data_IF_725755522670
#
_entry.id   IF_725755522670
#
_cell.length_a   1.000
_cell.length_b   1.000
_cell.length_c   1.000
_cell.angle_alpha   90.00
_cell.angle_beta   90.00
_cell.angle_gamma   90.00
#
_symmetry.space_group_name_H-M   'P 1'
#
loop_
_entity.id
_entity.type
_entity.pdbx_description
1 polymer ?
#
# COMPACT_ATOMS: atom_id res chain seq x y z
N UNK A 1 50.06 36.93 -49.36
CA UNK A 1 48.76 35.79 -49.76
C UNK A 1 49.29 34.47 -48.60
N UNK A 2 48.47 34.79 -47.93
CA UNK A 2 48.14 33.58 -46.99
C UNK A 2 47.28 32.34 -47.49
N UNK A 3 47.45 30.71 -47.09
CA UNK A 3 46.58 29.99 -47.74
C UNK A 3 46.36 29.46 -46.29
N UNK A 4 45.56 29.86 -45.35
CA UNK A 4 45.27 28.94 -43.95
C UNK A 4 44.53 28.07 -44.31
N UNK A 5 45.23 26.64 -44.06
CA UNK A 5 44.63 25.33 -44.40
C UNK A 5 43.98 24.89 -42.90
N UNK A 6 42.22 24.67 -43.06
CA UNK A 6 41.87 24.11 -41.89
C UNK A 6 41.70 23.24 -41.53
N UNK A 7 42.03 22.60 -40.53
CA UNK A 7 41.70 20.74 -40.34
C UNK A 7 40.39 20.70 -40.23
N UNK A 8 39.76 19.41 -40.44
CA UNK A 8 38.17 19.23 -40.01
C UNK A 8 38.14 18.57 -39.04
N UNK A 9 37.53 19.06 -38.06
CA UNK A 9 36.84 18.90 -36.76
C UNK A 9 36.25 18.11 -36.44
N UNK A 10 37.12 16.68 -35.24
CA UNK A 10 36.16 15.68 -34.96
C UNK A 10 35.17 15.61 -34.21
N UNK A 11 33.97 15.06 -34.71
CA UNK A 11 32.84 15.05 -33.64
C UNK A 11 33.12 14.67 -32.64
N UNK A 12 33.10 15.24 -31.35
CA UNK A 12 33.39 13.98 -30.14
C UNK A 12 32.02 14.07 -30.23
N UNK A 13 31.42 12.76 -30.68
CA UNK A 13 30.34 11.71 -29.93
C UNK A 13 30.17 11.59 -28.54
N UNK A 14 29.11 12.22 -27.55
CA UNK A 14 29.20 12.34 -26.26
C UNK A 14 29.28 10.72 -26.10
N UNK A 15 30.42 10.23 -25.31
CA UNK A 15 30.41 8.65 -24.66
C UNK A 15 29.26 8.72 -23.88
N UNK A 16 27.90 8.49 -23.76
CA UNK A 16 27.13 8.72 -22.83
C UNK A 16 27.85 7.73 -22.01
N UNK A 17 28.46 7.81 -20.90
CA UNK A 17 28.82 7.39 -19.42
C UNK A 17 27.71 7.58 -19.07
N UNK A 18 26.65 6.09 -19.03
CA UNK A 18 25.67 5.47 -17.53
C UNK A 18 26.78 6.03 -16.67
N UNK A 19 26.17 6.82 -15.96
CA UNK A 19 26.68 7.23 -14.23
C UNK A 19 25.80 6.07 -13.74
N UNK A 20 26.51 5.15 -13.59
CA UNK A 20 26.19 4.21 -12.03
C UNK A 20 26.42 4.61 -11.34
N UNK A 21 25.27 5.54 -10.46
CA UNK A 21 25.81 6.48 -9.29
C UNK A 21 25.93 5.20 -8.03
N UNK A 22 27.18 4.91 -8.06
CA UNK A 22 27.23 4.33 -7.23
C UNK A 22 27.36 4.72 -5.25
N UNK A 23 26.15 4.24 -4.57
CA UNK A 23 26.17 4.70 -3.39
C UNK A 23 27.61 4.13 -2.34
N UNK A 24 28.23 5.08 -2.30
CA UNK A 24 29.43 4.60 -1.33
C UNK A 24 28.94 4.57 -0.30
N UNK A 25 28.52 3.08 0.81
CA UNK A 25 28.30 2.56 1.84
C UNK A 25 29.54 3.21 3.30
N UNK A 26 29.78 4.11 3.43
CA UNK A 26 30.55 4.77 4.13
C UNK A 26 30.76 4.59 5.72
N UNK A 27 30.48 3.37 5.47
CA UNK A 27 30.20 2.57 7.17
C UNK A 27 28.64 3.01 7.85
N UNK A 28 27.54 3.42 6.51
CA UNK A 28 26.48 3.55 7.14
C UNK A 28 25.23 2.47 7.23
N UNK A 29 25.00 2.08 8.37
CA UNK A 29 24.39 0.68 8.96
C UNK A 29 22.66 0.95 8.72
N UNK A 30 21.95 0.04 7.77
CA UNK A 30 20.88 0.08 7.41
C UNK A 30 20.35 0.89 6.26
N UNK A 31 20.85 0.79 5.15
CA UNK A 31 20.81 1.43 4.09
C UNK A 31 20.23 0.44 3.30
N UNK A 32 19.89 -0.56 3.20
CA UNK A 32 19.35 -1.77 2.69
C UNK A 32 17.93 -2.03 2.69
N UNK A 33 17.02 -1.75 1.90
CA UNK A 33 15.47 -1.95 2.39
C UNK A 33 15.20 -3.36 2.67
N UNK A 34 14.36 -2.83 3.77
CA UNK A 34 13.55 -4.47 4.71
C UNK A 34 12.21 -3.93 4.77
N UNK A 35 11.30 -5.27 4.84
CA UNK A 35 9.95 -5.52 5.51
C UNK A 35 9.78 -4.71 6.37
N UNK A 36 8.88 -3.85 6.80
CA UNK A 36 8.58 -3.50 8.22
C UNK A 36 8.00 -4.94 8.76
N UNK A 37 8.17 -5.97 10.01
CA UNK A 37 6.55 -7.05 10.21
C UNK A 37 5.95 -6.85 10.65
N UNK A 38 5.07 -5.47 10.71
CA UNK A 38 3.90 -5.67 11.22
C UNK A 38 3.09 -5.04 10.06
N UNK A 39 3.54 -3.76 9.17
CA UNK A 39 3.10 -3.06 8.33
C UNK A 39 3.03 -4.09 7.05
N UNK A 40 4.26 -4.67 6.93
CA UNK A 40 4.89 -5.22 5.62
C UNK A 40 5.47 -3.95 4.70
N UNK A 41 5.29 -2.64 4.27
CA UNK A 41 6.08 -1.80 3.93
C UNK A 41 7.66 -2.10 3.66
N UNK A 42 8.36 -2.05 2.56
CA UNK A 42 9.57 -2.17 2.07
C UNK A 42 10.24 -0.45 3.04
N UNK A 43 11.48 -0.66 3.45
CA UNK A 43 11.40 0.86 3.69
C UNK A 43 13.04 0.66 4.02
N UNK A 44 13.70 1.23 3.52
CA UNK A 44 15.45 1.94 4.20
C UNK A 44 15.41 2.32 5.62
N UNK A 45 15.60 1.77 7.10
CA UNK A 45 16.00 2.43 7.77
C UNK A 45 17.09 3.61 8.23
N UNK A 46 17.93 3.21 7.42
CA UNK A 46 19.18 4.58 7.93
C UNK A 46 18.90 5.63 7.05
N UNK A 47 17.71 5.87 5.93
CA UNK A 47 16.99 6.60 5.21
C UNK A 47 16.49 7.29 6.12
N UNK A 48 16.84 8.43 6.59
CA UNK A 48 15.51 8.96 7.36
C UNK A 48 14.23 9.67 6.90
N UNK A 49 13.88 10.43 5.39
CA UNK A 49 13.30 10.28 4.44
C UNK A 49 12.29 8.85 4.15
N UNK A 50 12.95 7.48 3.82
CA UNK A 50 12.20 6.49 3.71
C UNK A 50 11.42 6.19 5.67
N UNK A 51 11.93 6.42 6.69
CA UNK A 51 11.52 6.53 7.70
C UNK A 51 10.31 7.12 8.38
N UNK A 52 10.48 8.63 7.67
CA UNK A 52 9.07 9.28 7.57
C UNK A 52 7.92 9.14 7.24
N UNK A 53 8.37 8.36 5.63
CA UNK A 53 7.01 7.97 5.15
C UNK A 53 6.87 6.39 5.49
N UNK A 54 7.63 5.75 6.01
CA UNK A 54 7.52 4.28 6.77
C UNK A 54 6.30 4.67 7.89
N UNK A 55 6.95 5.39 8.87
CA UNK A 55 6.03 5.68 9.87
C UNK A 55 4.59 6.21 9.42
N UNK A 56 4.54 7.06 8.56
CA UNK A 56 3.22 8.25 7.98
C UNK A 56 2.17 6.58 7.62
N UNK A 57 3.05 6.39 6.36
CA UNK A 57 2.11 4.86 6.58
C UNK A 57 1.73 3.58 7.26
N UNK A 58 2.54 3.50 8.13
CA UNK A 58 2.29 2.73 9.40
C UNK A 58 1.31 2.92 9.74
N UNK A 59 0.99 4.26 10.26
CA UNK A 59 0.03 5.08 11.33
C UNK A 59 -1.31 4.93 10.23
N UNK A 60 -1.33 5.08 9.31
CA UNK A 60 -2.89 5.49 7.97
C UNK A 60 -2.62 4.18 8.32
N UNK A 61 -2.10 2.90 7.84
CA UNK A 61 -2.83 1.56 7.66
C UNK A 61 -3.51 0.93 9.25
N UNK A 62 -2.52 0.84 10.29
CA UNK A 62 -3.21 0.58 11.14
C UNK A 62 -4.18 1.19 12.08
N UNK A 63 -4.47 2.57 11.65
CA UNK A 63 -5.70 3.41 11.96
C UNK A 63 -6.63 2.58 11.06
N UNK A 64 -6.23 2.77 9.83
CA UNK A 64 -7.52 2.19 8.52
C UNK A 64 -7.92 0.63 8.91
N UNK A 65 -7.04 -0.28 9.35
CA UNK A 65 -7.71 -1.70 9.53
C UNK A 65 -7.65 -1.99 10.90
N UNK A 66 -8.06 -0.82 11.66
CA UNK A 66 -8.69 -1.36 13.28
C UNK A 66 -9.70 -1.38 13.52
N UNK A 67 -10.66 -1.97 13.59
CA UNK A 67 -12.56 -2.31 13.99
C UNK A 67 -12.46 -1.56 15.30
N UNK A 68 -13.55 -0.88 15.47
CA UNK A 68 -13.72 -0.58 17.20
C UNK A 68 -14.93 -1.87 17.67
N UNK A 69 -14.91 -1.91 18.40
CA UNK A 69 -16.64 -2.61 18.84
C UNK A 69 -17.46 -1.84 18.60
N UNK A 70 -18.93 -2.74 17.69
CA UNK A 70 -19.72 -2.15 17.90
C UNK A 70 -20.94 -3.41 19.14
N UNK A 71 -21.97 -2.44 19.15
CA UNK A 71 -23.34 -3.02 20.12
C UNK A 71 -23.66 -4.38 19.00
N UNK A 72 -23.85 -4.09 18.10
CA UNK A 72 -24.20 -5.15 16.68
C UNK A 72 -23.36 -5.35 15.57
N UNK A 73 -22.71 -6.78 15.88
CA UNK A 73 -21.94 -7.20 15.03
C UNK A 73 -22.96 -8.34 14.16
N UNK A 74 -22.57 -8.34 12.97
CA UNK A 74 -23.32 -9.78 12.48
C UNK A 74 -22.16 -11.13 12.10
N UNK A 75 -21.41 -11.30 13.30
CA UNK A 75 -20.60 -12.72 13.07
C UNK A 75 -21.03 -14.21 12.59
N UNK A 76 -20.02 -14.39 11.58
CA UNK A 76 -20.68 -15.66 10.84
C UNK A 76 -20.01 -16.67 11.04
N UNK A 77 -18.62 -16.62 11.16
CA UNK A 77 -17.73 -17.58 11.95
C UNK A 77 -16.75 -17.23 12.72
N UNK A 78 -16.22 -17.78 13.48
CA UNK A 78 -15.47 -17.80 15.21
C UNK A 78 -14.09 -18.65 14.52
N UNK A 79 -13.02 -18.18 15.20
CA UNK A 79 -11.93 -19.10 15.27
C UNK A 79 -11.10 -19.38 16.42
N UNK A 80 -9.89 -19.83 16.53
CA UNK A 80 -9.15 -19.58 17.93
C UNK A 80 -8.40 -17.87 17.69
N UNK A 81 -8.18 -17.62 16.68
CA UNK A 81 -7.06 -16.70 16.37
C UNK A 81 -7.62 -15.38 15.78
N UNK A 82 -9.08 -15.82 15.69
CA UNK A 82 -9.96 -14.07 15.15
C UNK A 82 -12.04 -14.68 14.63
N UNK A 83 -11.97 -13.91 13.97
CA UNK A 83 -13.83 -14.44 13.61
C UNK A 83 -13.96 -13.62 12.25
N UNK A 84 -15.37 -14.08 12.11
CA UNK A 84 -15.25 -13.12 10.57
C UNK A 84 -16.80 -12.53 10.57
N UNK A 85 -16.93 -11.45 10.37
CA UNK A 85 -18.21 -10.36 10.36
C UNK A 85 -18.50 -10.28 8.80
N UNK A 86 -19.68 -10.27 8.87
CA UNK A 86 -20.07 -9.96 7.47
C UNK A 86 -20.91 -8.55 7.27
N UNK A 87 -20.67 -7.78 6.69
CA UNK A 87 -21.28 -6.36 6.12
C UNK A 87 -22.05 -6.54 5.21
N UNK A 88 -23.45 -6.33 5.27
CA UNK A 88 -24.31 -5.97 4.01
C UNK A 88 -25.00 -4.48 4.00
N UNK A 89 -24.82 -4.38 2.36
CA UNK A 89 -25.79 -2.66 2.50
C UNK A 89 -26.49 -2.10 2.82
N UNK A 90 -27.29 -2.98 3.88
CA UNK A 90 -28.88 -2.21 4.43
C UNK A 90 -28.03 -1.80 5.79
N UNK A 91 -26.98 -2.49 6.78
CA UNK A 91 -26.12 -2.38 7.68
C UNK A 91 -26.11 -0.49 8.23
N UNK A 92 -25.63 -0.10 9.43
CA UNK A 92 -25.33 0.93 10.19
C UNK A 92 -24.22 1.82 9.27
N UNK A 93 -24.41 3.09 8.64
CA UNK A 93 -23.20 3.77 8.02
C UNK A 93 -21.99 3.32 8.73
N UNK A 94 -22.01 2.97 10.35
CA UNK A 94 -20.59 2.95 10.48
C UNK A 94 -19.75 1.49 10.06
N UNK A 95 -20.72 0.84 9.78
CA UNK A 95 -20.14 -0.42 9.23
C UNK A 95 -19.80 -0.48 7.52
N UNK A 96 -20.95 0.38 7.15
CA UNK A 96 -20.40 0.82 5.68
C UNK A 96 -19.40 1.74 5.73
N UNK A 97 -19.04 2.68 6.18
CA UNK A 97 -17.79 3.47 5.89
C UNK A 97 -16.62 2.87 6.88
N UNK A 98 -16.60 1.67 7.48
CA UNK A 98 -15.58 1.12 7.84
C UNK A 98 -15.07 0.00 6.91
N UNK A 99 -15.71 -0.08 5.92
CA UNK A 99 -15.59 -1.37 4.70
C UNK A 99 -15.13 -0.41 3.86
N UNK A 100 -15.55 0.61 3.51
CA UNK A 100 -15.10 1.56 2.61
C UNK A 100 -13.70 1.91 2.98
N UNK A 101 -13.42 2.55 4.26
CA UNK A 101 -11.60 2.67 4.67
C UNK A 101 -11.18 1.21 4.76
N UNK A 102 -12.06 0.46 4.72
CA UNK A 102 -10.50 -1.09 4.35
C UNK A 102 -10.57 -1.45 2.65
N UNK A 103 -11.35 -1.05 1.84
CA UNK A 103 -11.36 -0.85 0.87
C UNK A 103 -10.29 -0.21 0.08
N UNK A 104 -10.47 1.53 0.52
CA UNK A 104 -9.31 2.20 -0.03
C UNK A 104 -8.14 1.94 0.44
N UNK A 105 -7.76 1.02 1.54
CA UNK A 105 -6.14 0.53 1.56
C UNK A 105 -6.23 -0.59 0.74
N UNK A 106 -6.43 -1.75 0.83
CA UNK A 106 -6.86 -2.65 -0.48
C UNK A 106 -6.34 -2.06 -2.01
N UNK A 107 -7.75 -0.94 -1.98
CA UNK A 107 -6.95 -0.17 -3.77
C UNK A 107 -5.91 0.61 -3.53
N UNK A 108 -5.59 0.81 -2.88
CA UNK A 108 -4.16 1.71 -2.42
C UNK A 108 -3.01 0.77 -2.68
N UNK A 109 -2.70 -0.30 -1.96
CA UNK A 109 -1.79 -1.61 -1.98
C UNK A 109 -1.93 -2.06 -3.48
N UNK A 110 -2.80 -2.44 -3.89
CA UNK A 110 -3.06 -2.80 -5.03
C UNK A 110 -2.75 -2.05 -6.47
N UNK A 111 -2.64 -0.71 -6.05
CA UNK A 111 -2.56 0.32 -7.37
C UNK A 111 -3.52 1.07 -8.02
N UNK A 112 -4.42 0.87 -7.54
CA UNK A 112 -5.87 1.41 -7.85
C UNK A 112 -6.20 2.81 -7.90
N UNK A 113 -6.64 3.62 -8.77
CA UNK A 113 -6.69 5.12 -8.15
C UNK A 113 -7.81 5.26 -7.46
N UNK A 114 -7.39 6.01 -6.28
CA UNK A 114 -8.38 6.42 -5.17
C UNK A 114 -9.65 6.89 -5.93
N UNK A 115 -11.34 6.38 -5.62
CA UNK A 115 -12.28 6.38 -6.29
C UNK A 115 -12.53 5.43 -7.26
N UNK A 116 -11.82 4.18 -7.55
CA UNK A 116 -12.58 3.10 -8.33
C UNK A 116 -13.11 2.25 -7.80
N UNK A 117 -14.01 3.02 -6.63
CA UNK A 117 -15.19 2.05 -5.78
C UNK A 117 -16.48 2.13 -6.62
N UNK A 118 -16.68 1.27 -7.73
CA UNK A 118 -18.34 1.00 -7.88
C UNK A 118 -18.01 -0.64 -6.76
N UNK A 119 -18.78 -0.20 -5.61
CA UNK A 119 -19.32 -0.79 -4.88
C UNK A 119 -20.31 -1.76 -5.92
N UNK A 120 -20.55 -3.10 -5.71
CA UNK A 120 -22.05 -3.34 -7.02
C UNK A 120 -22.98 -3.20 -5.84
N UNK A 121 -23.67 -2.53 -6.32
CA UNK A 121 -25.79 -3.24 -5.59
C UNK A 121 -25.48 -4.61 -5.17
N UNK A 122 -25.83 -4.47 -3.70
CA UNK A 122 -25.94 -6.31 -3.26
C UNK A 122 -24.72 -7.03 -2.98
N UNK A 123 -23.96 -6.31 -2.94
CA UNK A 123 -22.09 -6.97 -2.22
C UNK A 123 -22.06 -7.27 -1.10
N UNK A 124 -21.99 -8.19 -0.70
CA UNK A 124 -21.73 -8.75 0.53
C UNK A 124 -20.11 -8.88 0.76
N UNK A 125 -19.95 -8.02 2.06
CA UNK A 125 -18.61 -8.06 2.72
C UNK A 125 -18.15 -8.80 3.54
N UNK A 126 -17.40 -9.74 3.57
CA UNK A 126 -16.81 -10.31 5.02
C UNK A 126 -15.31 -9.60 5.19
N UNK A 127 -15.46 -9.55 6.69
CA UNK A 127 -13.96 -9.04 7.09
C UNK A 127 -13.19 -10.19 8.32
N UNK A 128 -12.07 -10.44 7.80
CA UNK A 128 -11.39 -11.13 9.25
C UNK A 128 -10.71 -10.07 10.06
N UNK A 129 -11.29 -10.26 11.82
CA UNK A 129 -10.80 -9.62 12.77
C UNK A 129 -9.99 -10.63 13.56
N UNK A 130 -8.68 -10.24 14.10
CA UNK A 130 -7.97 -10.70 14.59
C UNK A 130 -8.62 -10.72 16.39
N UNK A 131 -7.99 -11.17 17.12
CA UNK A 131 -8.45 -11.19 18.93
C UNK A 131 -8.28 -9.63 19.37
N UNK A 132 -7.33 -8.94 18.92
CA UNK A 132 -6.86 -7.38 18.93
C UNK A 132 -7.58 -6.49 18.00
N UNK A 133 -8.81 -6.86 17.17
CA UNK A 133 -9.81 -6.49 16.67
C UNK A 133 -9.13 -5.54 14.86
N UNK A 134 -7.61 -5.99 15.00
CA UNK A 134 -7.41 -5.56 13.82
C UNK A 134 -8.05 -6.31 12.38
N UNK A 135 -8.66 -5.53 11.34
CA UNK A 135 -8.94 -6.59 10.04
C UNK A 135 -7.22 -7.22 9.29
N UNK A 136 -7.39 -8.05 9.24
CA UNK A 136 -6.29 -9.05 8.38
C UNK A 136 -6.74 -9.68 7.47
N UNK A 137 -8.13 -9.95 7.02
CA UNK A 137 -8.66 -10.12 5.70
C UNK A 137 -9.88 -9.58 5.21
N UNK A 138 -9.97 -9.48 3.83
CA UNK A 138 -11.43 -8.65 3.35
C UNK A 138 -11.65 -9.51 1.65
N UNK A 139 -13.23 -9.79 2.14
CA UNK A 139 -13.41 -10.56 1.26
C UNK A 139 -14.74 -9.94 0.36
N UNK A 140 -14.95 -8.91 -1.23
CA UNK A 140 -16.10 -8.57 -1.62
C UNK A 140 -16.94 -10.10 -2.45
N UNK A 141 -18.35 -10.14 -2.10
CA UNK A 141 -18.35 -11.16 -3.56
C UNK A 141 -19.90 -10.43 -3.48
N UNK A 142 -20.09 -10.21 -4.63
CA UNK A 142 -21.28 -9.95 -5.87
C UNK A 142 -21.88 -11.73 -6.25
N UNK A 143 -23.51 -11.81 -6.43
CA UNK A 143 -24.01 -12.87 -7.02
C UNK A 143 -23.99 -12.14 -8.45
N UNK A 144 -23.73 -13.26 -9.36
CA UNK A 144 -23.62 -13.18 -11.07
C UNK A 144 -25.14 -14.03 -11.09
N UNK A 145 -25.80 -13.70 -12.22
CA UNK A 145 -26.64 -14.14 -12.91
C UNK A 145 -26.19 -15.08 -13.74
N UNK A 146 -26.72 -16.35 -14.49
CA UNK A 146 -25.90 -17.28 -15.27
C UNK A 146 -27.36 -16.87 -16.53
#
# INVERSE_FOLDING_TARGET
FDPSGKAPRRSKEPLQHSWDQMIIDAGQQQLFPRPCGSCGMLFAPGVPEDRLQHLRHHRRLRQALYCRSWKQERVVAEFWDGKILLILPGDPKYALRKVQEVLAVVDSELGFPAHAGIFPEHSRVYLFLSPTRSVLGCLVAHSISQ
#
